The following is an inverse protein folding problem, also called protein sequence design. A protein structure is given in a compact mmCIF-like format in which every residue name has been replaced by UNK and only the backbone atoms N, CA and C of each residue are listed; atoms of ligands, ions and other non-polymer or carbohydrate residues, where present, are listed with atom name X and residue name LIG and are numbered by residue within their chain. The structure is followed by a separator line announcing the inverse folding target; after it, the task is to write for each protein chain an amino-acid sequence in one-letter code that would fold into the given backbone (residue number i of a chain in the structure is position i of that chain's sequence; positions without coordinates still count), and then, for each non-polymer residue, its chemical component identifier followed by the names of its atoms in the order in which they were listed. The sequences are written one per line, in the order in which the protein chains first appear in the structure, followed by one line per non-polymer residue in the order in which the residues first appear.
data_IF_783769753064
#
_entry.id   IF_783769753064
#
_cell.length_a   1.000
_cell.length_b   1.000
_cell.length_c   1.000
_cell.angle_alpha   90.00
_cell.angle_beta   90.00
_cell.angle_gamma   90.00
#
_symmetry.space_group_name_H-M   'P 1'
#
loop_
_entity.id
_entity.type
_entity.pdbx_description
1 polymer ?
#
# COMPACT_ATOMS: atom_id res chain seq x y z
N UNK A 1 30.10 -16.40 -8.24
CA UNK A 1 29.69 -16.90 -6.81
C UNK A 1 30.41 -17.80 -6.26
N UNK A 2 30.86 -18.40 -5.30
CA UNK A 2 31.29 -19.97 -5.04
C UNK A 2 29.93 -20.88 -4.61
N UNK A 3 29.82 -21.75 -4.75
CA UNK A 3 29.17 -23.27 -4.40
C UNK A 3 28.73 -22.50 -2.95
N UNK A 4 29.86 -22.54 -2.40
CA UNK A 4 30.00 -23.00 -1.03
C UNK A 4 28.95 -21.65 -0.50
N UNK A 5 29.42 -20.79 -0.90
CA UNK A 5 28.38 -19.21 -0.58
C UNK A 5 26.67 -19.72 -0.70
N UNK A 6 26.84 -19.76 -1.83
CA UNK A 6 25.41 -20.65 -2.61
C UNK A 6 24.36 -21.27 -1.41
N UNK A 7 25.03 -22.32 -0.88
CA UNK A 7 24.69 -23.24 0.01
C UNK A 7 24.20 -22.62 1.38
N UNK A 8 25.09 -22.08 1.58
CA UNK A 8 25.55 -21.10 3.12
C UNK A 8 23.84 -20.35 3.31
N UNK A 9 23.49 -19.52 1.37
CA UNK A 9 22.62 -18.77 1.70
C UNK A 9 21.15 -19.23 1.91
N UNK A 10 21.46 -20.66 1.09
CA UNK A 10 19.98 -21.68 1.24
C UNK A 10 19.42 -21.97 2.51
N UNK A 11 20.61 -22.45 3.08
CA UNK A 11 20.25 -23.13 4.50
C UNK A 11 19.75 -22.30 5.68
N UNK A 12 20.79 -20.72 5.42
CA UNK A 12 19.88 -19.71 5.87
C UNK A 12 18.65 -19.17 6.11
N UNK A 13 18.24 -19.25 4.54
CA UNK A 13 17.10 -18.97 4.01
C UNK A 13 16.01 -19.84 4.53
N UNK A 14 16.17 -21.40 4.43
CA UNK A 14 15.46 -22.30 5.27
C UNK A 14 15.14 -22.31 6.85
N UNK A 15 16.46 -21.79 7.51
CA UNK A 15 16.49 -21.47 8.77
C UNK A 15 15.45 -20.62 9.25
N UNK A 16 15.48 -19.22 8.05
CA UNK A 16 14.02 -18.01 8.21
C UNK A 16 12.87 -18.30 8.07
N UNK A 17 12.97 -19.72 7.23
CA UNK A 17 11.26 -20.10 7.10
C UNK A 17 10.82 -20.66 7.79
N UNK A 18 11.45 -21.28 8.96
CA UNK A 18 10.96 -22.67 9.77
C UNK A 18 10.24 -21.40 11.28
N UNK A 19 8.99 -21.13 10.93
CA UNK A 19 7.96 -20.81 11.64
C UNK A 19 8.26 -21.57 12.85
N UNK A 20 7.93 -22.85 12.93
CA UNK A 20 7.76 -23.82 14.34
C UNK A 20 9.21 -23.67 15.35
N UNK A 21 10.10 -22.74 14.62
CA UNK A 21 11.37 -22.57 15.29
C UNK A 21 11.54 -20.96 15.64
N UNK A 22 11.07 -20.12 16.43
CA UNK A 22 10.88 -18.69 16.64
C UNK A 22 12.48 -18.44 17.00
N UNK A 23 12.98 -18.83 17.35
CA UNK A 23 14.58 -18.34 18.27
C UNK A 23 15.19 -18.26 16.59
N UNK A 24 15.38 -19.11 15.92
CA UNK A 24 15.94 -19.42 14.69
C UNK A 24 15.65 -18.96 13.92
N UNK A 25 13.95 -18.94 13.71
CA UNK A 25 13.85 -17.60 12.59
C UNK A 25 14.17 -16.27 12.94
N UNK A 26 14.00 -16.12 14.03
CA UNK A 26 14.32 -14.56 14.32
C UNK A 26 16.05 -14.36 13.82
N UNK A 27 16.48 -15.47 14.60
CA UNK A 27 18.31 -15.17 14.27
C UNK A 27 19.04 -14.87 13.07
N UNK A 28 18.30 -16.10 11.95
CA UNK A 28 18.12 -15.78 10.94
C UNK A 28 17.59 -14.74 10.09
N UNK A 29 16.60 -14.46 10.43
CA UNK A 29 15.87 -13.01 9.44
C UNK A 29 17.19 -11.69 10.35
N UNK A 30 17.21 -11.61 11.13
CA UNK A 30 18.66 -11.04 12.28
C UNK A 30 19.69 -11.23 10.77
N UNK A 31 20.48 -11.97 10.79
CA UNK A 31 21.42 -12.54 9.86
C UNK A 31 21.17 -12.08 8.07
N UNK A 32 20.07 -12.00 7.86
CA UNK A 32 19.85 -12.14 6.22
C UNK A 32 19.83 -10.51 6.57
N UNK A 33 19.32 -9.46 7.54
CA UNK A 33 19.07 -8.28 7.02
C UNK A 33 20.46 -7.30 7.64
N UNK A 34 21.89 -8.29 8.61
CA UNK A 34 23.11 -7.47 8.76
C UNK A 34 23.76 -7.77 7.45
N UNK A 35 23.48 -9.19 6.47
CA UNK A 35 23.95 -9.20 4.92
C UNK A 35 23.84 -8.21 4.29
N UNK A 36 22.73 -7.82 4.22
CA UNK A 36 22.13 -6.62 3.45
C UNK A 36 21.83 -5.45 3.76
N UNK A 37 22.73 -4.87 4.51
CA UNK A 37 23.41 -3.71 5.92
C UNK A 37 24.03 -3.42 5.29
N UNK A 38 25.48 -4.45 4.44
CA UNK A 38 26.63 -4.32 4.31
C UNK A 38 26.67 -3.54 3.37
N UNK A 39 27.80 -2.92 3.09
CA UNK A 39 28.63 -1.59 2.19
C UNK A 39 29.16 -2.16 0.81
N UNK A 40 29.64 -3.90 1.50
CA UNK A 40 30.27 -4.36 0.47
C UNK A 40 29.55 -5.28 -0.35
N UNK A 41 29.19 -4.73 -0.94
CA UNK A 41 28.17 -5.92 -2.65
C UNK A 41 26.98 -6.62 -1.67
N UNK A 42 26.19 -6.03 -1.29
CA UNK A 42 25.28 -6.92 -0.46
C UNK A 42 24.50 -8.36 -1.50
N UNK A 43 24.74 -9.84 -0.94
CA UNK A 43 23.94 -10.44 -1.61
C UNK A 43 22.50 -10.29 -1.76
N UNK A 44 22.05 -9.37 -2.51
CA UNK A 44 20.56 -9.41 -2.77
C UNK A 44 20.05 -10.14 -3.75
N UNK A 45 20.35 -10.21 -4.78
CA UNK A 45 20.19 -10.92 -6.25
C UNK A 45 20.22 -12.35 -5.61
N UNK A 46 21.26 -13.09 -4.98
CA UNK A 46 21.30 -14.27 -4.45
C UNK A 46 20.46 -14.70 -3.36
N UNK A 47 19.77 -13.65 -2.06
CA UNK A 47 18.98 -14.32 -1.51
C UNK A 47 17.42 -13.94 -2.06
N UNK A 48 17.19 -13.07 -3.25
CA UNK A 48 16.05 -13.12 -3.87
C UNK A 48 15.97 -14.47 -4.85
N UNK A 49 16.86 -14.90 -5.43
CA UNK A 49 16.63 -16.27 -5.53
C UNK A 49 16.50 -17.33 -5.37
N UNK A 50 17.31 -17.35 -3.88
CA UNK A 50 17.01 -18.57 -2.66
C UNK A 50 15.39 -18.40 -2.05
N UNK A 51 14.64 -17.46 -2.95
CA UNK A 51 13.32 -17.45 -1.94
C UNK A 51 13.04 -16.42 -0.81
N UNK A 52 14.16 -15.54 -0.21
CA UNK A 52 13.46 -14.90 0.79
C UNK A 52 12.60 -14.06 1.11
N UNK A 53 12.02 -13.32 0.09
CA UNK A 53 11.01 -12.35 -0.19
C UNK A 53 9.64 -12.66 0.19
N UNK A 54 9.13 -13.99 0.04
CA UNK A 54 7.83 -14.73 0.87
C UNK A 54 8.14 -15.10 1.89
N UNK A 55 9.34 -15.60 2.07
CA UNK A 55 9.64 -16.09 4.07
C UNK A 55 9.64 -14.50 4.59
N UNK A 56 10.25 -13.33 4.27
CA UNK A 56 10.47 -12.18 4.91
C UNK A 56 8.81 -11.63 5.58
N UNK A 57 7.70 -11.19 4.19
CA UNK A 57 6.77 -11.48 3.53
C UNK A 57 5.81 -11.75 5.13
N UNK A 58 6.22 -13.23 5.09
CA UNK A 58 5.53 -14.12 5.91
C UNK A 58 5.62 -13.33 7.19
N UNK A 59 6.69 -13.68 7.92
CA UNK A 59 7.94 -13.06 9.73
C UNK A 59 6.64 -11.19 9.62
N UNK A 60 6.26 -10.40 8.74
CA UNK A 60 5.36 -9.71 9.33
C UNK A 60 4.03 -10.35 9.81
N UNK A 61 3.04 -10.92 9.23
CA UNK A 61 2.47 -11.44 9.68
C UNK A 61 1.74 -11.89 10.94
N UNK A 62 2.98 -11.86 11.90
CA UNK A 62 3.09 -12.69 13.32
C UNK A 62 2.56 -11.95 14.36
N UNK A 63 1.32 -11.41 14.91
CA UNK A 63 1.08 -10.84 16.02
C UNK A 63 1.91 -11.13 17.06
N UNK A 64 3.21 -11.78 17.08
CA UNK A 64 3.77 -11.73 18.87
C UNK A 64 5.08 -11.71 18.93
N UNK A 65 5.72 -11.01 17.83
CA UNK A 65 7.20 -10.80 17.74
C UNK A 65 7.47 -9.27 17.15
N UNK A 66 7.23 -8.69 17.91
CA UNK A 66 8.08 -7.20 17.18
C UNK A 66 9.38 -7.12 16.70
N UNK A 67 9.91 -7.51 17.20
CA UNK A 67 12.03 -7.51 16.67
C UNK A 67 11.68 -8.56 15.49
N UNK A 68 11.27 -9.42 15.45
CA UNK A 68 10.69 -10.53 13.79
C UNK A 68 10.80 -9.27 12.99
N UNK A 69 9.27 -8.53 13.15
CA UNK A 69 8.76 -8.01 12.12
C UNK A 69 9.81 -6.75 11.75
N UNK A 70 10.48 -6.09 12.66
CA UNK A 70 11.51 -4.90 12.65
C UNK A 70 12.77 -5.36 11.49
N UNK A 71 12.98 -6.50 11.90
CA UNK A 71 14.31 -6.86 11.13
C UNK A 71 13.55 -7.66 10.00
N UNK A 72 12.82 -8.14 9.57
CA UNK A 72 12.23 -8.42 8.15
C UNK A 72 11.43 -7.20 7.50
N UNK A 73 11.19 -6.35 8.13
CA UNK A 73 10.33 -5.17 7.16
C UNK A 73 12.38 -4.36 6.70
N UNK A 74 13.13 -4.05 8.20
CA UNK A 74 14.65 -3.46 7.51
C UNK A 74 15.29 -4.57 6.46
N UNK A 75 14.86 -6.08 6.20
CA UNK A 75 15.56 -6.32 5.26
C UNK A 75 14.68 -6.41 3.99
N UNK A 76 13.57 -6.63 4.34
CA UNK A 76 13.12 -5.95 3.01
C UNK A 76 12.89 -4.80 2.31
N UNK A 77 13.44 -3.66 2.99
CA UNK A 77 13.73 -2.00 2.98
C UNK A 77 15.02 -2.07 1.98
N UNK A 78 16.13 -2.82 2.61
CA UNK A 78 17.57 -3.28 2.07
C UNK A 78 17.45 -3.44 0.57
N UNK A 79 16.44 -4.33 0.37
CA UNK A 79 16.48 -4.96 -0.96
C UNK A 79 15.52 -3.99 -1.61
N UNK A 80 14.99 -3.27 -1.76
CA UNK A 80 13.76 -2.26 -1.96
C UNK A 80 14.65 -1.19 -2.46
N UNK A 81 15.91 -0.49 -1.62
CA UNK A 81 17.26 0.51 -2.00
C UNK A 81 17.56 -0.02 -2.68
N UNK A 82 18.12 -1.01 -3.53
CA UNK A 82 18.47 -1.73 -4.42
C UNK A 82 18.41 -1.39 -5.88
N UNK A 83 18.88 -2.20 -6.81
CA UNK A 83 18.30 -1.84 -8.31
C UNK A 83 17.14 -1.59 -8.64
N UNK A 84 16.58 -0.85 -9.68
CA UNK A 84 15.25 -1.26 -10.30
C UNK A 84 14.44 -2.54 -10.22
N UNK A 85 15.13 -3.54 -10.90
CA UNK A 85 14.67 -5.03 -10.67
C UNK A 85 14.52 -5.25 -8.73
N UNK A 86 15.41 -6.02 -7.87
CA UNK A 86 15.26 -6.14 -6.63
C UNK A 86 14.36 -4.94 -5.95
N UNK A 87 13.74 -3.71 -6.59
CA UNK A 87 12.52 -3.16 -5.88
C UNK A 87 11.50 -3.42 -6.84
N UNK A 88 11.29 -4.02 -7.64
CA UNK A 88 10.13 -4.77 -8.23
C UNK A 88 10.32 -5.56 -8.12
N UNK A 89 11.06 -6.74 -7.99
CA UNK A 89 11.05 -8.19 -6.95
C UNK A 89 10.20 -7.97 -5.30
N UNK A 90 10.58 -6.79 -4.98
CA UNK A 90 9.91 -6.43 -3.58
C UNK A 90 8.49 -5.86 -3.75
N UNK A 91 8.54 -4.94 -4.47
CA UNK A 91 7.03 -4.48 -4.67
C UNK A 91 5.88 -5.58 -5.64
N UNK A 92 6.74 -6.04 -6.50
CA UNK A 92 6.16 -7.46 -6.78
C UNK A 92 5.49 -8.57 -6.31
N UNK A 93 6.07 -8.49 -5.09
CA UNK A 93 6.12 -9.68 -3.94
C UNK A 93 4.95 -9.26 -3.05
N UNK A 94 4.65 -7.84 -3.22
CA UNK A 94 3.58 -7.21 -2.55
C UNK A 94 3.95 -7.06 -0.90
N UNK A 95 5.31 -7.18 -0.52
CA UNK A 95 5.87 -6.86 0.85
C UNK A 95 6.43 -5.77 1.34
N UNK A 96 6.18 -4.44 0.40
CA UNK A 96 6.30 -2.96 0.61
C UNK A 96 5.26 -2.50 1.44
N UNK A 97 3.75 -3.22 0.27
CA UNK A 97 2.47 -3.21 0.81
C UNK A 97 2.15 -3.55 1.80
N UNK A 98 2.67 -4.90 2.23
CA UNK A 98 2.25 -4.98 3.66
C UNK A 98 3.06 -4.56 4.63
N UNK A 99 3.69 -4.20 4.51
CA UNK A 99 4.58 -3.55 5.75
C UNK A 99 4.42 -2.15 5.82
N UNK A 100 3.62 -1.35 4.80
CA UNK A 100 2.99 0.00 5.08
C UNK A 100 1.50 -0.49 5.66
N UNK A 101 0.80 -1.16 5.31
CA UNK A 101 -0.46 -1.89 5.76
C UNK A 101 -0.81 -2.23 7.13
N UNK A 102 0.64 -2.46 7.93
CA UNK A 102 0.81 -3.41 9.23
C UNK A 102 0.56 -1.90 10.05
N UNK A 103 0.87 -0.65 10.09
CA UNK A 103 0.94 0.39 11.02
C UNK A 103 1.58 1.88 10.58
N UNK A 104 1.33 2.76 11.34
CA UNK A 104 1.77 3.78 11.04
C UNK A 104 3.51 3.94 11.17
N UNK A 105 3.87 3.60 12.54
CA UNK A 105 5.11 3.19 12.30
C UNK A 105 6.27 2.36 11.41
N UNK A 106 5.73 1.19 11.00
CA UNK A 106 6.42 0.81 10.17
C UNK A 106 6.27 1.85 8.19
N UNK A 107 4.81 2.48 8.25
CA UNK A 107 5.30 3.28 7.06
C UNK A 107 6.14 4.43 7.33
N UNK A 108 6.28 5.06 8.27
CA UNK A 108 6.79 6.19 8.45
C UNK A 108 8.54 5.34 8.28
N UNK A 109 9.07 4.84 9.09
CA UNK A 109 10.07 3.49 8.69
C UNK A 109 10.71 3.49 7.38
N UNK A 110 9.14 2.87 6.51
CA UNK A 110 9.50 2.74 5.26
C UNK A 110 9.93 3.43 4.21
N UNK A 111 9.29 5.16 4.45
CA UNK A 111 9.33 6.32 4.21
C UNK A 111 10.40 7.14 4.24
N UNK A 112 11.27 7.29 5.69
CA UNK A 112 12.52 7.51 6.09
C UNK A 112 13.74 6.89 5.32
N UNK A 113 13.14 6.01 4.76
CA UNK A 113 14.40 4.97 3.55
C UNK A 113 14.08 5.51 2.22
N UNK A 114 13.21 6.57 1.85
CA UNK A 114 13.12 6.91 0.62
C UNK A 114 12.86 6.09 -0.44
N UNK A 115 12.02 5.04 0.00
CA UNK A 115 11.14 4.75 -1.23
C UNK A 115 10.15 5.42 -1.71
N UNK A 116 9.68 6.25 -1.63
CA UNK A 116 8.43 6.92 -2.21
C UNK A 116 9.12 7.50 -3.55
N UNK A 117 10.09 8.05 -3.29
CA UNK A 117 10.81 8.58 -5.07
C UNK A 117 11.23 7.43 -6.34
N UNK A 118 11.80 5.84 -6.26
CA UNK A 118 11.72 4.97 -6.74
C UNK A 118 10.26 4.70 -6.97
N UNK A 119 9.43 4.61 -6.18
CA UNK A 119 7.70 4.11 -6.76
C UNK A 119 7.36 4.81 -7.60
N UNK A 120 7.28 6.36 -7.34
CA UNK A 120 6.76 7.02 -8.31
C UNK A 120 6.92 7.20 -9.18
N UNK A 121 8.63 6.62 -9.94
CA UNK A 121 9.81 6.65 -10.99
C UNK A 121 8.91 5.60 -11.96
N UNK A 122 8.13 4.65 -11.82
CA UNK A 122 7.52 3.64 -12.02
C UNK A 122 6.42 3.71 -12.70
N UNK A 123 5.52 4.88 -11.98
CA UNK A 123 4.13 5.55 -13.21
C UNK A 123 4.92 6.17 -13.84
N UNK A 124 4.60 5.48 -15.10
CA UNK A 124 4.84 6.45 -16.46
C UNK A 124 3.79 5.02 -17.26
N UNK A 125 3.42 5.10 -18.46
CA UNK A 125 2.90 4.70 -19.70
C UNK A 125 3.25 3.77 -19.98
N UNK A 126 4.77 3.35 -19.81
CA UNK A 126 4.97 2.15 -20.40
C UNK A 126 5.70 0.92 -19.42
N UNK A 127 4.78 1.04 -18.02
CA UNK A 127 5.02 0.25 -17.31
C UNK A 127 4.10 -0.84 -17.14
N UNK A 128 4.35 -2.41 -17.22
CA UNK A 128 3.84 -3.42 -16.93
C UNK A 128 2.68 -2.89 -16.45
N UNK A 129 1.39 -3.59 -17.20
CA UNK A 129 0.06 -3.10 -15.71
C UNK A 129 0.11 -4.10 -14.64
N UNK A 130 0.14 -5.12 -14.74
CA UNK A 130 0.48 -5.87 -13.79
C UNK A 130 1.48 -5.54 -12.52
N UNK A 131 2.40 -5.22 -13.17
CA UNK A 131 3.43 -4.22 -11.81
C UNK A 131 3.27 -2.95 -11.52
N UNK A 132 1.87 -2.39 -12.08
CA UNK A 132 1.47 -1.03 -11.92
C UNK A 132 0.94 -0.77 -10.96
N UNK A 133 -0.39 -2.16 -10.96
CA UNK A 133 -1.28 -2.35 -10.11
C UNK A 133 -0.57 -2.92 -8.65
N UNK A 134 0.37 -3.09 -8.44
CA UNK A 134 1.10 -3.48 -7.30
C UNK A 134 1.58 -1.97 -6.75
N UNK A 135 1.89 -1.30 -7.49
CA UNK A 135 2.56 -0.09 -7.68
C UNK A 135 1.59 1.14 -6.74
N UNK A 136 0.90 0.85 -7.64
CA UNK A 136 -0.75 1.85 -7.07
C UNK A 136 -1.58 1.99 -5.62
N UNK A 137 -1.12 -0.03 -5.70
CA UNK A 137 -1.62 -0.18 -3.98
C UNK A 137 -0.84 -0.01 -3.28
N UNK A 138 0.41 -0.08 -2.93
CA UNK A 138 1.39 0.23 -2.20
C UNK A 138 0.98 2.20 -2.05
N UNK A 139 1.57 2.52 -2.83
CA UNK A 139 0.39 3.81 -2.70
C UNK A 139 -0.46 4.32 -2.20
N UNK A 140 -1.66 3.33 -2.82
CA UNK A 140 -2.83 3.38 -1.73
C UNK A 140 -2.72 3.72 -0.13
N UNK A 141 -1.79 2.62 0.26
CA UNK A 141 -1.31 2.10 1.94
C UNK A 141 -0.67 3.32 2.34
N UNK A 142 0.65 4.07 1.59
CA UNK A 142 0.73 5.20 1.77
C UNK A 142 -0.07 6.38 2.07
N UNK A 143 -0.99 6.42 1.59
CA UNK A 143 -1.62 7.48 1.96
C UNK A 143 -2.99 6.82 2.97
N UNK A 144 -3.07 5.97 3.38
CA UNK A 144 -3.63 5.54 4.46
C UNK A 144 -3.42 5.70 5.83
N UNK A 145 -2.23 6.03 6.11
CA UNK A 145 -1.83 6.14 7.36
C UNK A 145 -1.86 7.32 7.90
N UNK A 146 -2.45 8.43 8.79
CA UNK A 146 -2.71 9.64 8.59
C UNK A 146 -1.52 10.34 10.20
N UNK A 147 -1.00 9.35 10.77
CA UNK A 147 -0.33 9.67 11.79
C UNK A 147 0.89 9.22 12.24
N UNK A 148 1.77 9.72 11.54
CA UNK A 148 2.19 11.13 10.95
C UNK A 148 1.84 10.34 9.42
N UNK A 149 1.07 11.62 8.84
CA UNK A 149 0.73 11.46 7.71
C UNK A 149 2.55 11.78 6.68
N UNK A 150 2.81 11.46 5.48
CA UNK A 150 3.49 11.20 4.71
C UNK A 150 4.26 12.85 4.61
N UNK A 151 5.44 13.51 5.31
CA UNK A 151 5.57 14.90 5.25
C UNK A 151 5.04 15.60 3.91
N UNK A 152 5.10 16.72 4.22
CA UNK A 152 4.39 17.72 2.80
C UNK A 152 4.76 17.01 1.58
N UNK A 153 6.16 17.25 1.75
CA UNK A 153 7.39 16.80 0.35
C UNK A 153 7.13 15.70 -0.29
N UNK A 154 6.66 14.85 0.29
CA UNK A 154 6.12 13.54 -0.22
C UNK A 154 4.65 12.97 -0.85
N UNK A 155 3.71 13.79 -0.30
CA UNK A 155 2.34 14.09 -0.29
C UNK A 155 2.56 15.02 -1.82
N UNK A 156 3.31 16.17 -2.19
CA UNK A 156 3.47 16.83 -3.55
C UNK A 156 3.79 16.10 -4.39
N UNK A 157 4.62 14.90 -4.03
CA UNK A 157 4.95 14.03 -5.20
C UNK A 157 3.98 13.37 -5.26
N UNK A 158 3.21 12.72 -4.88
CA UNK A 158 2.11 11.39 -4.88
C UNK A 158 0.88 12.15 -5.63
N UNK A 159 0.17 13.47 -5.11
CA UNK A 159 -1.22 13.57 -5.54
C UNK A 159 -1.04 13.94 -7.28
N UNK A 160 0.13 14.29 -7.87
CA UNK A 160 0.10 14.30 -9.38
C UNK A 160 0.22 13.37 -10.07
N UNK A 161 0.52 12.37 -9.35
CA UNK A 161 0.76 10.87 -9.79
C UNK A 161 -0.62 10.12 -9.72
N UNK A 162 -1.45 10.66 -8.56
CA UNK A 162 -2.93 9.66 -8.41
C UNK A 162 -3.50 10.49 -9.72
N UNK A 163 -3.63 11.81 -9.99
CA UNK A 163 -4.05 12.57 -10.66
C UNK A 163 -4.07 11.78 -12.49
N UNK A 164 -2.61 11.67 -12.64
CA UNK A 164 -2.18 10.70 -13.62
C UNK A 164 -3.04 9.25 -13.61
N UNK A 165 -2.91 8.78 -12.89
CA UNK A 165 -3.90 7.07 -12.52
C UNK A 165 -5.07 6.93 -12.43
N UNK A 166 -5.86 7.92 -12.19
CA UNK A 166 -7.05 7.87 -11.92
C UNK A 166 -7.71 8.24 -13.60
N UNK A 167 -7.28 8.67 -14.42
CA UNK A 167 -7.80 8.28 -15.81
C UNK A 167 -7.48 6.52 -16.30
N UNK A 168 -6.36 5.76 -15.97
CA UNK A 168 -6.14 4.43 -16.21
C UNK A 168 -7.15 3.61 -16.29
N UNK A 169 -7.21 2.65 -17.36
CA UNK A 169 -8.40 2.39 -18.32
C UNK A 169 -8.80 1.42 -17.24
N UNK A 170 -7.33 0.63 -16.19
CA UNK A 170 -7.81 -0.83 -15.48
C UNK A 170 -8.41 -0.35 -14.11
N UNK A 171 -9.11 -1.28 -13.85
CA UNK A 171 -10.28 -0.67 -12.75
C UNK A 171 -9.22 -1.13 -11.66
N UNK A 172 -8.62 -2.01 -11.17
CA UNK A 172 -7.86 -2.63 -10.12
C UNK A 172 -7.06 -1.09 -9.98
N UNK A 173 -6.35 -0.31 -10.90
CA UNK A 173 -5.71 0.82 -10.66
C UNK A 173 -6.21 2.07 -10.16
N UNK A 174 -7.62 1.94 -10.65
CA UNK A 174 -8.47 2.99 -10.59
C UNK A 174 -9.45 3.19 -9.15
N UNK A 175 -9.31 1.52 -8.44
CA UNK A 175 -10.02 1.42 -7.63
C UNK A 175 -9.05 1.70 -6.44
N UNK A 176 -7.75 1.44 -6.37
CA UNK A 176 -6.44 1.58 -5.62
C UNK A 176 -6.50 2.84 -5.57
N UNK A 177 -6.62 4.00 -6.61
CA UNK A 177 -6.21 5.33 -6.91
C UNK A 177 -6.81 6.24 -5.98
N UNK A 178 -8.19 5.60 -6.51
CA UNK A 178 -9.27 6.60 -5.72
C UNK A 178 -9.46 6.19 -4.65
N UNK A 179 -9.14 4.85 -3.84
CA UNK A 179 -9.04 4.54 -2.34
C UNK A 179 -7.82 5.69 -1.47
N UNK A 180 -7.05 5.85 -2.47
CA UNK A 180 -5.66 7.11 -2.12
C UNK A 180 -6.19 8.17 -1.78
N UNK A 181 -6.80 8.53 -2.64
CA UNK A 181 -7.46 9.81 -2.69
C UNK A 181 -8.59 10.40 -1.56
N UNK A 182 -8.95 9.21 -1.48
CA UNK A 182 -10.13 9.03 -0.25
C UNK A 182 -9.28 9.05 0.73
N UNK A 183 -8.37 8.65 1.31
CA UNK A 183 -7.62 8.81 2.03
C UNK A 183 -6.97 9.89 2.42
N UNK A 184 -6.55 11.03 1.35
CA UNK A 184 -6.07 12.38 1.39
C UNK A 184 -6.74 13.10 1.73
N UNK A 185 -7.94 13.00 0.63
CA UNK A 185 -9.11 14.33 1.55
C UNK A 185 -9.20 13.96 3.12
N UNK A 186 -9.25 12.61 3.43
CA UNK A 186 -9.62 12.67 5.41
C UNK A 186 -8.19 13.19 5.78
N UNK A 187 -7.35 13.93 5.54
CA UNK A 187 -6.30 14.03 6.20
C UNK A 187 -6.87 15.54 6.75
N UNK A 188 -7.23 16.27 6.20
CA UNK A 188 -7.43 17.79 6.40
C UNK A 188 -7.75 18.87 5.52
N UNK A 189 -8.14 19.86 5.32
CA UNK A 189 -8.48 21.15 4.62
C UNK A 189 -7.11 21.41 3.54
N UNK A 190 -5.94 20.97 3.91
CA UNK A 190 -5.10 21.59 3.37
C UNK A 190 -4.49 20.10 2.48
N UNK A 191 -4.60 18.92 2.75
CA UNK A 191 -4.18 18.01 2.18
C UNK A 191 -5.49 17.41 1.21
N UNK A 192 -6.80 18.20 1.43
CA UNK A 192 -7.93 18.13 0.44
C UNK A 192 -7.78 19.30 -0.56
N UNK A 193 -7.13 20.90 -0.13
CA UNK A 193 -6.53 21.60 -1.03
C UNK A 193 -5.82 21.33 -2.51
N UNK A 194 -4.84 19.94 -1.90
CA UNK A 194 -4.38 19.66 -2.27
C UNK A 194 -4.07 19.08 -3.89
N UNK A 195 -5.66 18.17 -3.12
CA UNK A 195 -6.32 17.29 -4.25
C UNK A 195 -7.13 18.15 -5.20
N UNK A 196 -7.53 19.29 -4.76
CA UNK A 196 -8.00 19.87 -5.43
C UNK A 196 -7.34 20.53 -6.23
N UNK A 197 -6.25 21.31 -6.35
CA UNK A 197 -5.29 21.70 -6.82
C UNK A 197 -4.34 21.25 -7.72
N UNK A 198 -4.56 19.54 -8.22
CA UNK A 198 -4.01 19.05 -8.52
C UNK A 198 -4.89 18.69 -9.87
N UNK A 199 -6.09 19.04 -9.89
CA UNK A 199 -7.31 18.70 -10.95
C UNK A 199 -7.87 17.92 -11.14
N UNK A 200 -7.74 16.50 -9.88
CA UNK A 200 -8.31 15.30 -10.21
C UNK A 200 -9.93 15.63 -9.86
N UNK A 201 -10.09 16.59 -9.27
CA UNK A 201 -11.61 16.74 -8.86
C UNK A 201 -12.55 16.84 -9.88
N UNK A 202 -12.50 17.24 -11.13
CA UNK A 202 -13.84 16.66 -11.95
C UNK A 202 -13.69 14.96 -12.44
N UNK A 203 -12.65 13.93 -12.28
CA UNK A 203 -12.93 13.21 -12.77
C UNK A 203 -13.47 12.14 -11.67
N UNK A 204 -12.62 12.66 -10.04
CA UNK A 204 -13.81 11.86 -9.07
C UNK A 204 -14.93 12.24 -8.88
N UNK A 205 -15.13 13.10 -9.26
CA UNK A 205 -16.74 13.86 -8.98
C UNK A 205 -17.86 12.96 -10.15
N UNK A 206 -16.82 12.37 -11.57
CA UNK A 206 -17.39 11.41 -12.51
C UNK A 206 -17.52 9.97 -11.66
N UNK A 207 -16.48 9.44 -11.20
CA UNK A 207 -16.59 8.51 -10.84
C UNK A 207 -17.61 8.01 -9.04
N UNK A 208 -18.28 9.52 -8.93
CA UNK A 208 -19.33 9.07 -7.84
C UNK A 208 -20.22 8.54 -8.65
N UNK A 209 -20.82 8.13 -9.31
CA UNK A 209 -21.80 7.42 -10.49
C UNK A 209 -20.81 6.00 -9.83
N UNK A 210 -20.09 5.87 -10.57
CA UNK A 210 -19.38 4.33 -10.82
C UNK A 210 -19.09 3.58 -9.37
N UNK A 211 -19.37 2.72 -9.83
CA UNK A 211 -19.29 1.96 -8.69
C UNK A 211 -17.39 1.34 -8.12
N UNK A 212 -17.05 2.58 -8.07
CA UNK A 212 -15.33 2.34 -7.64
C UNK A 212 -15.84 3.05 -6.29
N UNK A 213 -15.59 2.45 -5.46
CA UNK A 213 -15.85 2.00 -3.96
C UNK A 213 -15.24 3.26 -2.88
N UNK A 214 -14.04 3.89 -3.05
CA UNK A 214 -13.58 5.07 -2.75
C UNK A 214 -14.29 6.20 -2.96
N UNK A 215 -14.67 6.36 -4.37
CA UNK A 215 -14.96 7.59 -5.39
C UNK A 215 -16.37 8.46 -4.08
N UNK A 216 -16.86 7.71 -3.58
CA UNK A 216 -18.17 8.19 -2.55
C UNK A 216 -17.27 8.81 -1.29
N UNK A 217 -16.63 7.98 -0.76
CA UNK A 217 -15.80 8.36 0.56
C UNK A 217 -14.80 9.56 0.04
N UNK A 218 -14.12 9.72 -0.57
CA UNK A 218 -13.27 11.25 -1.45
C UNK A 218 -14.30 12.47 -1.34
N UNK A 219 -14.77 12.13 -2.18
CA UNK A 219 -15.88 13.15 -2.73
C UNK A 219 -16.81 13.47 -1.22
N UNK A 220 -17.27 12.80 -0.74
CA UNK A 220 -17.36 12.64 1.04
C UNK A 220 -16.85 13.52 1.78
N UNK A 221 -15.47 13.40 1.77
CA UNK A 221 -14.34 14.16 2.96
C UNK A 221 -13.95 15.66 2.32
N UNK A 222 -14.39 15.50 0.98
CA UNK A 222 -13.71 17.34 0.46
C UNK A 222 -14.66 17.58 1.22
N UNK A 223 -16.44 17.45 0.85
CA UNK A 223 -17.66 18.37 1.12
C UNK A 223 -17.43 18.53 2.99
N UNK A 224 -16.72 18.21 3.84
CA UNK A 224 -16.69 18.42 4.93
C UNK A 224 -15.63 19.96 5.20
N UNK A 225 -14.61 20.05 3.98
CA UNK A 225 -13.95 21.23 4.24
C UNK A 225 -14.31 22.71 4.12
N UNK A 226 -13.87 22.90 3.88
CA UNK A 226 -14.08 25.16 3.72
C UNK A 226 -15.11 25.14 2.59
N UNK A 227 -15.93 26.55 2.79
CA UNK A 227 -16.98 26.93 1.87
C UNK A 227 -16.61 26.84 0.17
N UNK A 228 -15.02 27.51 0.12
CA UNK A 228 -14.15 27.72 -1.06
C UNK A 228 -13.91 26.14 -2.06
N UNK A 229 -13.72 25.03 -0.49
CA UNK A 229 -13.37 23.61 -1.46
C UNK A 229 -14.93 22.79 -1.62
N UNK A 230 -16.13 23.43 -0.56
CA UNK A 230 -17.71 22.74 -1.02
C UNK A 230 -17.86 23.28 -2.62
N UNK A 231 -17.60 24.38 -2.46
CA UNK A 231 -17.90 25.22 -3.72
C UNK A 231 -16.97 24.80 -5.10
N UNK A 232 -15.76 23.94 -4.99
CA UNK A 232 -15.56 23.42 -6.35
C UNK A 232 -16.06 22.30 -6.57
N UNK A 233 -16.32 21.09 -5.52
CA UNK A 233 -16.46 20.27 -5.68
C UNK A 233 -18.33 20.24 -6.65
N UNK A 234 -19.42 21.58 -5.95
CA UNK A 234 -20.20 22.25 -6.52
C UNK A 234 -19.85 22.79 -8.35
N UNK A 235 -19.14 23.11 -8.70
CA UNK A 235 -18.19 23.61 -10.08
C UNK A 235 -18.08 22.59 -10.81
N UNK A 236 -18.00 21.34 -10.18
CA UNK A 236 -17.97 19.97 -11.10
C UNK A 236 -19.44 19.04 -10.96
N UNK A 237 -20.48 19.91 -10.66
CA UNK A 237 -21.42 19.18 -11.25
C UNK A 237 -21.74 18.28 -10.48
N UNK A 238 -20.98 17.89 -9.09
CA UNK A 238 -21.63 16.49 -7.93
C UNK A 238 -22.83 16.37 -7.85
N UNK A 239 -23.97 17.81 -7.70
CA UNK A 239 -25.21 17.70 -7.78
C UNK A 239 -26.18 16.52 -8.63
N UNK A 240 -25.78 16.71 -10.11
CA UNK A 240 -26.04 16.01 -11.01
C UNK A 240 -25.97 14.45 -10.68
N UNK A 241 -25.34 13.80 -10.05
CA UNK A 241 -24.85 12.47 -9.59
C UNK A 241 -25.43 12.00 -8.55
N UNK A 242 -26.17 12.82 -8.08
CA UNK A 242 -26.80 12.71 -6.64
C UNK A 242 -28.18 11.94 -6.98
N UNK A 243 -29.11 12.08 -7.67
CA UNK A 243 -30.21 11.24 -7.94
C UNK A 243 -29.41 10.18 -8.42
N UNK A 244 -28.86 9.84 -8.92
CA UNK A 244 -27.70 8.63 -8.67
C UNK A 244 -27.54 7.88 -7.69
N UNK A 245 -27.47 8.36 -7.06
CA UNK A 245 -26.78 7.98 -5.66
C UNK A 245 -27.55 7.42 -4.66
N UNK A 246 -28.88 8.08 -5.02
CA UNK A 246 -29.98 8.30 -3.77
C UNK A 246 -30.81 6.89 -4.33
N UNK A 247 -30.92 6.84 -5.64
CA UNK A 247 -31.76 5.80 -6.21
C UNK A 247 -31.33 4.33 -6.32
N UNK A 248 -29.79 4.33 -5.83
CA UNK A 248 -29.00 3.12 -5.65
C UNK A 248 -29.89 2.20 -4.43
N UNK A 249 -30.35 0.79 -4.53
CA UNK A 249 -30.81 0.21 -3.99
C UNK A 249 -29.77 -1.14 -3.11
N UNK A 250 -28.75 -0.60 -2.79
CA UNK A 250 -27.73 -1.43 -1.84
C UNK A 250 -27.98 -0.58 -0.36
N UNK A 251 -28.38 -1.49 0.44
CA UNK A 251 -28.27 -1.31 1.84
C UNK A 251 -27.43 -0.88 2.60
N UNK A 252 -26.02 -0.89 2.07
CA UNK A 252 -24.67 -0.85 2.59
C UNK A 252 -24.24 0.96 2.23
N UNK A 253 -24.72 1.87 1.40
CA UNK A 253 -24.37 3.47 1.19
C UNK A 253 -24.50 4.22 2.60
N UNK A 254 -25.96 3.91 3.26
CA UNK A 254 -26.35 4.69 4.78
C UNK A 254 -25.78 3.72 5.88
N UNK A 255 -24.58 2.70 5.83
CA UNK A 255 -24.21 1.71 7.15
C UNK A 255 -22.87 2.06 6.87
N UNK A 256 -21.68 3.11 6.43
CA UNK A 256 -20.61 3.29 6.94
C UNK A 256 -20.23 4.12 8.07
N UNK A 257 -20.48 3.28 9.34
CA UNK A 257 -20.29 4.19 10.35
C UNK A 257 -19.07 4.56 10.66
N UNK A 258 -18.57 5.72 11.39
CA UNK A 258 -17.49 5.95 12.08
C UNK A 258 -16.76 4.73 12.50
N UNK A 259 -15.97 4.29 12.03
CA UNK A 259 -15.56 2.65 12.61
C UNK A 259 -14.54 2.03 11.77
N UNK A 260 -13.43 1.86 12.08
CA UNK A 260 -12.23 0.93 11.46
C UNK A 260 -12.97 -0.41 11.52
N UNK A 261 -13.11 -1.14 10.23
CA UNK A 261 -13.45 -2.33 10.09
C UNK A 261 -12.00 -2.90 9.06
N UNK A 262 -11.14 -3.92 9.85
CA UNK A 262 -9.94 -4.97 9.18
C UNK A 262 -10.98 -5.88 8.02
N UNK A 263 -10.39 -5.78 6.82
CA UNK A 263 -10.74 -6.82 6.07
C UNK A 263 -10.37 -8.17 6.39
N UNK A 264 -11.05 -8.71 7.47
CA UNK A 264 -10.32 -10.67 7.41
C UNK A 264 -10.85 -10.88 6.08
N UNK A 265 -9.72 -11.22 5.49
CA UNK A 265 -9.82 -12.21 4.23
C UNK A 265 -10.62 -13.59 4.59
N UNK A 266 -11.55 -13.56 4.39
CA UNK A 266 -12.61 -15.02 4.66
C UNK A 266 -11.87 -16.04 4.29
N UNK A 267 -12.04 -17.17 5.02
CA UNK A 267 -11.61 -18.18 5.18
C UNK A 267 -13.09 -18.86 5.45
N UNK A 268 -13.81 -19.70 4.37
CA UNK A 268 -14.95 -20.16 4.18
C UNK A 268 -14.65 -21.57 4.96
N UNK A 269 -15.16 -21.58 6.36
CA UNK A 269 -15.57 -22.50 7.01
C UNK A 269 -17.28 -22.50 7.04
N UNK A 270 -17.82 -23.23 6.36
CA UNK A 270 -19.46 -23.89 6.34
C UNK A 270 -19.60 -24.71 7.48
N UNK A 271 -21.26 -24.29 7.29
CA UNK A 271 -21.91 -24.67 9.08
C UNK A 271 -21.80 -26.41 8.61
N UNK A 272 -21.47 -27.01 9.18
CA UNK A 272 -22.16 -28.63 9.71
C UNK A 272 -23.19 -28.50 10.55
N UNK A 273 -24.26 -29.13 9.86
CA UNK A 273 -25.94 -29.23 10.43
C UNK A 273 -25.66 -30.59 11.36
N UNK A 274 -26.39 -30.23 12.34
CA UNK A 274 -26.89 -31.38 13.72
C UNK A 274 -27.61 -30.49 14.78
N UNK A 275 -28.87 -30.13 14.66
CA UNK A 275 -30.15 -31.12 15.34
C UNK A 275 -29.81 -31.26 16.68
N UNK A 276 -30.38 -30.66 17.60
CA UNK A 276 -29.97 -31.69 19.07
C UNK A 276 -31.69 -30.33 19.48
#
# INVERSE_FOLDING_TARGET
MNSLILSNLQALVQQAADSTRPEIQHRAVTVVRKLLSSDRNPPIDPLINCGILPILVNCLGGTNYSTLQCEAAWALTNIAGGTSQQTQAVVGGLALGNIIGEGPQLCDYVISLGVVAPLLAFIKPETPITFLRNVTWVIANLCRNKDPTPGWQGLAEIVPKLNFLVHHADTNILVDTVWALSYLTAGGNDQIQMVIDSGVLPKLVSLLSHRAGGGLTGGRNIVTGTGEQIQAVLNCDALGHFDTLLNHHEDKIYKEPLGFEQSDGGNTCKPSSTRG
#
